data_IF_557633905536
#
_entry.id   IF_557633905536
#
_cell.length_a   1.000
_cell.length_b   1.000
_cell.length_c   1.000
_cell.angle_alpha   90.00
_cell.angle_beta   90.00
_cell.angle_gamma   90.00
#
_symmetry.space_group_name_H-M   'P 1'
#
loop_
_entity.id
_entity.type
_entity.pdbx_description
1 polymer ?
#
# COMPACT_ATOMS: atom_id res chain seq x y z
N UNK A 1 19.57 -26.12 -5.95
CA UNK A 1 20.06 -25.50 -4.57
C UNK A 1 20.06 -23.92 -4.83
N UNK A 2 20.93 -23.34 -5.77
CA UNK A 2 21.16 -21.72 -6.62
C UNK A 2 19.40 -20.97 -6.28
N UNK A 3 18.40 -22.15 -7.04
CA UNK A 3 17.22 -21.45 -6.77
C UNK A 3 16.50 -21.17 -5.58
N UNK A 4 16.91 -21.81 -4.43
CA UNK A 4 16.34 -21.21 -2.89
C UNK A 4 17.25 -20.04 -2.16
N UNK A 5 18.39 -20.25 -2.65
CA UNK A 5 19.13 -18.84 -1.82
C UNK A 5 19.02 -17.56 -2.35
N UNK A 6 18.64 -17.64 -3.66
CA UNK A 6 17.85 -16.35 -4.07
C UNK A 6 17.02 -15.56 -3.04
N UNK A 7 15.67 -16.52 -3.27
CA UNK A 7 14.50 -15.85 -2.33
C UNK A 7 14.57 -15.70 -0.84
N UNK A 8 15.65 -16.69 -0.45
CA UNK A 8 16.16 -16.71 1.22
C UNK A 8 17.11 -15.30 1.34
N UNK A 9 18.18 -14.87 0.63
CA UNK A 9 18.34 -13.77 0.74
C UNK A 9 17.54 -12.60 0.33
N UNK A 10 16.82 -12.56 -0.63
CA UNK A 10 15.82 -11.39 -0.80
C UNK A 10 14.79 -11.05 0.27
N UNK A 11 14.55 -12.05 1.39
CA UNK A 11 13.83 -11.89 2.33
C UNK A 11 14.77 -11.40 3.33
N UNK A 12 15.57 -11.94 3.79
CA UNK A 12 16.83 -11.55 4.81
C UNK A 12 17.44 -9.60 4.07
N UNK A 13 17.54 -9.51 3.18
CA UNK A 13 17.38 -8.16 2.99
C UNK A 13 16.31 -7.15 2.75
N UNK A 14 15.11 -7.31 2.73
CA UNK A 14 13.89 -7.01 3.10
C UNK A 14 13.83 -7.17 4.55
N UNK A 15 13.99 -8.48 5.49
CA UNK A 15 14.12 -7.52 6.82
C UNK A 15 14.88 -6.49 7.54
N UNK A 16 16.29 -6.67 6.99
CA UNK A 16 16.91 -5.89 7.33
C UNK A 16 17.06 -4.45 6.56
N UNK A 17 16.10 -4.11 6.02
CA UNK A 17 15.61 -2.81 5.35
C UNK A 17 14.62 -2.14 6.18
N UNK A 18 13.95 -3.08 6.84
CA UNK A 18 12.43 -2.72 7.41
C UNK A 18 13.07 -1.92 9.01
N UNK A 19 14.26 -2.10 9.31
CA UNK A 19 14.82 -1.46 10.59
C UNK A 19 14.86 -0.01 10.01
N UNK A 20 15.17 0.64 8.65
CA UNK A 20 15.42 2.13 8.00
C UNK A 20 13.46 2.28 7.45
N UNK A 21 13.33 1.90 6.75
CA UNK A 21 12.46 1.75 5.93
C UNK A 21 11.16 0.73 6.00
N UNK A 22 10.25 1.23 6.54
CA UNK A 22 9.23 0.19 6.46
C UNK A 22 8.30 -0.03 5.08
N UNK A 23 7.55 -1.56 4.62
CA UNK A 23 7.68 -1.53 3.72
C UNK A 23 6.18 -2.93 3.47
N UNK A 24 5.56 -2.47 2.64
CA UNK A 24 4.21 -3.47 3.00
C UNK A 24 3.40 -3.63 1.99
N UNK A 25 2.26 -4.62 2.03
CA UNK A 25 1.23 -4.85 1.04
C UNK A 25 -0.03 -3.75 1.76
N UNK A 26 -0.90 -3.51 1.32
CA UNK A 26 -2.16 -2.54 1.33
C UNK A 26 -2.87 -2.92 0.26
N UNK A 27 -3.77 -3.64 1.01
CA UNK A 27 -5.29 -3.58 0.08
C UNK A 27 -6.46 -3.26 1.08
N UNK A 28 -7.16 -2.93 0.15
CA UNK A 28 -8.64 -1.82 0.81
C UNK A 28 -9.60 -1.61 0.04
N UNK A 29 -11.03 -1.72 0.39
CA UNK A 29 -11.94 -1.07 -0.52
C UNK A 29 -12.32 0.40 -0.01
N UNK A 30 -12.46 1.24 -1.30
CA UNK A 30 -12.81 2.62 -1.03
C UNK A 30 -14.41 2.56 -1.37
N UNK A 31 -15.19 2.92 -0.64
CA UNK A 31 -16.23 3.46 -0.75
C UNK A 31 -16.69 4.71 -1.23
N UNK A 32 -16.98 5.67 -2.30
CA UNK A 32 -17.33 6.53 -2.22
C UNK A 32 -18.32 6.81 -2.93
N UNK A 33 -19.39 8.49 -2.39
CA UNK A 33 -21.11 8.57 -2.15
C UNK A 33 -20.88 9.54 -3.19
N UNK A 34 -19.91 10.53 -3.49
CA UNK A 34 -19.85 11.75 -4.04
C UNK A 34 -19.18 10.99 -4.95
N UNK A 35 -19.50 11.31 -6.49
CA UNK A 35 -19.43 11.53 -7.97
C UNK A 35 -20.19 12.21 -8.61
N UNK A 36 -19.14 13.36 -8.75
CA UNK A 36 -19.64 14.66 -9.53
C UNK A 36 -20.27 14.02 -10.87
N UNK A 37 -22.23 13.78 -11.15
CA UNK A 37 -22.71 13.64 -11.99
C UNK A 37 -23.03 14.80 -12.40
N UNK A 38 -23.57 14.67 -13.53
CA UNK A 38 -23.97 16.15 -14.43
C UNK A 38 -25.50 16.09 -13.59
N UNK A 39 -26.22 15.27 -12.58
CA UNK A 39 -27.39 15.37 -12.54
C UNK A 39 -27.57 15.58 -11.07
N UNK A 40 -27.96 16.81 -10.23
CA UNK A 40 -27.87 17.15 -9.30
C UNK A 40 -28.31 16.35 -7.78
N UNK A 41 -29.64 15.25 -8.49
CA UNK A 41 -30.27 14.39 -7.72
C UNK A 41 -29.78 12.56 -7.86
N UNK A 42 -28.55 12.59 -8.41
CA UNK A 42 -28.43 11.43 -8.19
C UNK A 42 -27.54 10.56 -8.07
N UNK A 43 -27.49 9.99 -6.52
CA UNK A 43 -27.04 9.53 -5.86
C UNK A 43 -26.01 7.89 -6.31
N UNK A 44 -24.84 7.72 -6.73
CA UNK A 44 -24.45 6.41 -7.22
C UNK A 44 -23.44 6.02 -6.24
N UNK A 45 -24.10 4.90 -5.29
CA UNK A 45 -22.22 4.53 -4.18
C UNK A 45 -21.36 3.70 -5.57
N UNK A 46 -20.05 4.38 -5.08
CA UNK A 46 -19.39 3.67 -6.06
C UNK A 46 -18.30 3.05 -5.24
N UNK A 47 -18.21 1.65 -5.53
CA UNK A 47 -17.33 0.86 -4.25
C UNK A 47 -16.19 0.28 -5.45
N UNK A 48 -14.94 1.03 -5.14
CA UNK A 48 -13.66 0.92 -5.59
C UNK A 48 -12.57 -0.28 -4.71
N UNK A 49 -12.07 -1.27 -5.28
CA UNK A 49 -11.01 -2.45 -4.68
C UNK A 49 -9.55 -1.81 -4.99
N UNK A 50 -8.41 -1.68 -4.22
CA UNK A 50 -7.48 -0.81 -4.44
C UNK A 50 -6.14 -2.13 -3.69
N UNK A 51 -5.23 -2.72 -4.31
CA UNK A 51 -4.27 -3.65 -3.75
C UNK A 51 -2.69 -2.67 -4.38
N UNK A 52 -2.17 -2.51 -3.55
CA UNK A 52 -1.13 -1.87 -3.21
C UNK A 52 0.21 -2.23 -2.79
N UNK A 53 1.54 -2.04 -3.23
CA UNK A 53 2.75 -2.23 -2.56
C UNK A 53 2.72 -0.37 -2.14
N UNK A 54 3.70 -0.88 -0.40
CA UNK A 54 4.12 0.78 -0.21
C UNK A 54 5.19 0.56 0.90
N UNK A 55 6.05 1.73 0.47
CA UNK A 55 7.14 1.85 1.23
C UNK A 55 6.62 2.69 2.49
N UNK A 56 7.43 3.39 3.50
CA UNK A 56 7.55 3.98 4.27
C UNK A 56 8.57 4.24 5.18
N UNK A 57 9.33 5.59 4.48
CA UNK A 57 10.48 6.69 4.98
C UNK A 57 10.44 7.53 6.30
N UNK A 58 10.69 7.08 7.25
CA UNK A 58 10.38 8.26 8.71
C UNK A 58 11.65 9.21 8.51
N UNK A 59 11.00 10.48 8.56
CA UNK A 59 11.28 11.82 8.55
C UNK A 59 11.70 11.94 10.00
N UNK A 60 11.08 11.64 10.78
CA UNK A 60 10.65 12.24 12.83
C UNK A 60 9.99 10.85 12.85
N UNK A 61 10.47 11.32 14.30
CA UNK A 61 8.92 9.86 14.80
C UNK A 61 7.70 10.04 14.89
N UNK A 62 7.24 11.81 14.25
CA UNK A 62 5.81 11.39 13.96
C UNK A 62 5.27 11.74 12.26
N UNK A 63 6.65 11.99 11.57
CA UNK A 63 6.54 11.83 10.03
C UNK A 63 7.13 11.00 9.24
N UNK A 64 6.13 10.31 8.45
CA UNK A 64 7.09 9.46 6.98
C UNK A 64 5.65 9.71 6.38
N UNK A 65 6.95 9.60 5.16
CA UNK A 65 6.92 9.56 3.96
C UNK A 65 6.33 8.65 2.82
#
# INVERSE_FOLDING_TARGET
MKRIIVPIILCFCAFVAEAQFSFGVKAGVNQNSVRGDKDPFSYKPSTGFHLGVYGSIPLSNKLSL
#
